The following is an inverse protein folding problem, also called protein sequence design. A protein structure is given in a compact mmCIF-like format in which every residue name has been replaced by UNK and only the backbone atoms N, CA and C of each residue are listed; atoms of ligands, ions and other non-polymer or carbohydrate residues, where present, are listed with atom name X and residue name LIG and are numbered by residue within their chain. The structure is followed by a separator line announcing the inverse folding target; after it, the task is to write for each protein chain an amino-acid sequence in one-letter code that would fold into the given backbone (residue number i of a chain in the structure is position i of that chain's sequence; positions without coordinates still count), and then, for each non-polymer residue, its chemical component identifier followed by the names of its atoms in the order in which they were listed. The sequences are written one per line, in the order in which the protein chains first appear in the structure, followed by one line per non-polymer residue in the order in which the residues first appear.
data_IF_187637764511
#
_entry.id   IF_187637764511
#
_cell.length_a   1.000
_cell.length_b   1.000
_cell.length_c   1.000
_cell.angle_alpha   90.00
_cell.angle_beta   90.00
_cell.angle_gamma   90.00
#
_symmetry.space_group_name_H-M   'P 1'
#
loop_
_entity.id
_entity.type
_entity.pdbx_description
1 polymer ?
#
# COMPACT_ATOMS: atom_id res chain seq x y z
N UNK A 1 10.55 2.17 -8.27
CA UNK A 1 9.34 2.57 -7.78
C UNK A 1 9.56 3.63 -6.70
N UNK A 2 8.43 4.58 -6.46
CA UNK A 2 9.02 5.78 -5.65
C UNK A 2 7.80 6.08 -4.68
N UNK A 3 7.90 6.43 -3.36
CA UNK A 3 6.81 6.37 -2.45
C UNK A 3 6.30 8.02 -2.44
N UNK A 4 5.17 8.28 -2.45
CA UNK A 4 4.75 9.74 -2.24
C UNK A 4 3.86 9.99 -0.36
N UNK A 5 4.19 10.27 0.50
CA UNK A 5 3.96 10.66 1.76
C UNK A 5 2.22 11.40 1.07
N UNK A 6 1.11 10.70 1.34
CA UNK A 6 -0.38 12.04 1.59
C UNK A 6 -1.57 11.52 2.65
N UNK A 7 -1.79 12.34 2.79
CA UNK A 7 -3.05 12.26 3.80
C UNK A 7 -4.55 11.46 3.03
N UNK A 8 -5.20 10.34 3.46
CA UNK A 8 -6.05 9.61 3.46
C UNK A 8 -6.78 9.40 3.82
N UNK A 9 -8.15 10.25 3.36
CA UNK A 9 -9.26 11.02 4.56
C UNK A 9 -10.44 9.40 4.47
N UNK A 10 -9.54 8.27 5.69
CA UNK A 10 -10.19 6.96 5.94
C UNK A 10 -11.46 7.27 7.27
N UNK A 11 -10.65 8.93 8.03
CA UNK A 11 -11.20 8.95 9.16
C UNK A 11 -10.11 8.56 10.60
N UNK A 12 -9.66 8.14 10.45
CA UNK A 12 -8.81 7.61 11.52
C UNK A 12 -7.72 7.21 11.01
N UNK A 13 -6.41 8.14 11.77
CA UNK A 13 -4.90 7.63 11.18
C UNK A 13 -4.54 7.61 9.22
N UNK A 14 -4.65 9.43 9.39
CA UNK A 14 -4.49 9.88 7.51
C UNK A 14 -3.42 9.26 7.09
N UNK A 15 -2.46 8.71 7.83
CA UNK A 15 -0.98 8.86 7.06
C UNK A 15 -0.80 7.81 5.84
N UNK A 16 -0.56 7.94 4.66
CA UNK A 16 -0.54 6.79 3.86
C UNK A 16 0.56 7.10 2.46
N UNK A 17 0.58 6.26 1.66
CA UNK A 17 1.92 6.48 1.03
C UNK A 17 1.04 6.08 -0.58
N UNK A 18 1.25 6.76 -1.60
CA UNK A 18 0.86 6.54 -3.24
C UNK A 18 2.34 6.15 -3.54
N UNK A 19 2.21 4.79 -4.06
CA UNK A 19 2.87 4.08 -4.75
C UNK A 19 3.10 4.20 -6.30
N UNK A 20 4.26 4.48 -6.98
CA UNK A 20 4.49 4.84 -8.04
C UNK A 20 5.43 3.86 -8.83
N UNK A 21 4.84 3.14 -10.08
CA UNK A 21 6.05 2.03 -10.61
C UNK A 21 6.93 3.05 -11.15
N UNK A 22 8.20 2.18 -12.02
CA UNK A 22 9.28 2.64 -12.95
C UNK A 22 8.94 3.63 -13.88
N UNK A 23 7.89 3.44 -14.29
CA UNK A 23 6.88 4.60 -15.14
C UNK A 23 6.43 5.73 -14.96
N UNK A 24 6.34 5.54 -13.24
CA UNK A 24 5.47 7.24 -12.64
C UNK A 24 4.15 6.75 -12.48
N UNK A 25 3.72 5.52 -13.02
CA UNK A 25 2.25 5.32 -12.72
C UNK A 25 2.08 4.61 -11.36
N UNK A 26 0.83 5.22 -10.94
CA UNK A 26 -0.01 5.13 -10.14
C UNK A 26 0.00 3.46 -9.87
N UNK A 27 0.16 2.64 -9.01
CA UNK A 27 -0.37 0.98 -8.83
C UNK A 27 -1.04 1.11 -7.69
N UNK A 28 -0.95 1.86 -6.70
CA UNK A 28 -1.66 1.20 -5.28
C UNK A 28 -1.04 2.50 -4.62
N UNK A 29 -2.19 2.80 -3.03
CA UNK A 29 -2.43 3.22 -2.03
C UNK A 29 -2.41 2.48 -1.08
N UNK A 30 -1.44 2.65 0.14
CA UNK A 30 -1.01 2.60 1.16
C UNK A 30 -1.41 3.44 2.60
N UNK A 31 -2.04 2.81 2.98
CA UNK A 31 -2.86 3.50 4.56
C UNK A 31 -1.82 2.86 5.53
N UNK A 32 -1.10 3.46 6.39
CA UNK A 32 -0.61 3.11 7.77
C UNK A 32 -1.89 3.08 9.29
N UNK A 33 -1.69 2.06 9.65
CA UNK A 33 -2.70 1.29 10.21
C UNK A 33 -2.19 1.75 12.03
N UNK A 34 -2.85 2.68 12.39
CA UNK A 34 -2.58 2.85 13.57
C UNK A 34 -3.01 2.42 14.73
N UNK A 35 -3.05 2.91 16.06
CA UNK A 35 -2.90 2.05 17.39
C UNK A 35 -4.49 1.21 17.30
N UNK A 36 -5.47 2.05 16.51
CA UNK A 36 -7.21 0.67 16.86
C UNK A 36 -6.83 0.01 16.24
N UNK A 37 -5.81 -0.06 15.53
CA UNK A 37 -5.85 -1.71 14.90
C UNK A 37 -5.33 -2.52 15.82
N UNK A 38 -5.97 -3.53 16.79
CA UNK A 38 -5.24 -4.43 17.76
C UNK A 38 -5.08 -5.73 16.88
N UNK A 39 -4.11 -6.07 16.53
CA UNK A 39 -3.10 -6.72 16.20
C UNK A 39 -2.31 -6.81 14.53
N UNK A 40 -2.77 -5.56 14.21
CA UNK A 40 -1.83 -4.69 13.07
C UNK A 40 -1.12 -3.30 13.06
N UNK A 41 -1.60 -3.03 13.95
CA UNK A 41 -0.67 -1.72 15.04
C UNK A 41 0.36 -1.27 14.32
N UNK A 42 0.86 -0.34 13.27
CA UNK A 42 2.67 -0.20 12.92
C UNK A 42 2.49 -0.62 11.25
N UNK A 43 1.59 -1.60 10.81
CA UNK A 43 1.63 -2.01 9.43
C UNK A 43 1.00 -1.04 8.03
N UNK A 44 1.16 -0.96 7.44
CA UNK A 44 1.18 -0.84 6.33
C UNK A 44 -0.31 -1.83 5.42
N UNK A 45 -1.58 -0.98 5.41
CA UNK A 45 -2.54 -1.98 4.84
C UNK A 45 -2.42 -1.29 2.83
N UNK A 46 -2.40 -2.14 2.36
CA UNK A 46 -2.95 -2.20 0.61
C UNK A 46 -3.91 -1.43 0.72
N UNK A 47 -4.76 -0.28 0.75
CA UNK A 47 -6.23 0.20 1.15
C UNK A 47 -6.79 -0.10 -0.53
N UNK A 48 -6.03 0.35 -1.54
CA UNK A 48 -6.00 0.56 -2.84
C UNK A 48 -5.09 -0.12 -3.72
N UNK A 49 -5.62 -1.17 -4.90
CA UNK A 49 -4.52 -1.58 -5.79
C UNK A 49 -4.97 -1.41 -6.82
N UNK A 50 -3.94 -0.35 -8.77
CA UNK A 50 -4.67 -0.48 -9.71
C UNK A 50 -4.27 -1.41 -10.44
N UNK A 51 -5.01 -1.83 -11.34
CA UNK A 51 -4.63 -2.85 -12.81
C UNK A 51 -4.53 -4.13 -12.20
N UNK A 52 -3.23 -4.92 -12.69
CA UNK A 52 -2.93 -6.16 -11.61
C UNK A 52 -3.00 -6.17 -10.26
N UNK A 53 -2.86 -5.10 -9.86
CA UNK A 53 -2.86 -5.04 -8.37
C UNK A 53 -4.61 -5.07 -7.90
N UNK A 54 -5.56 -4.79 -8.57
CA UNK A 54 -6.72 -4.70 -8.53
C UNK A 54 -7.64 -6.40 -8.56
N UNK A 55 -8.13 -6.22 -6.62
CA UNK A 55 -8.85 -7.42 -6.72
C UNK A 55 -9.00 -7.34 -4.86
N UNK A 56 -9.56 -8.34 -4.48
CA UNK A 56 -10.16 -8.55 -2.96
C UNK A 56 -8.87 -8.86 -1.81
N UNK A 57 -7.80 -9.55 -2.50
CA UNK A 57 -6.52 -9.20 -1.38
C UNK A 57 -6.00 -8.82 -1.12
N UNK A 58 -6.26 -7.68 -0.24
CA UNK A 58 -5.57 -6.22 0.79
C UNK A 58 -4.82 -7.06 1.74
N UNK A 59 -3.52 -6.96 1.16
CA UNK A 59 -2.62 -7.80 1.98
C UNK A 59 -2.09 -6.49 2.80
N UNK A 60 -1.66 -6.57 4.26
CA UNK A 60 -0.82 -5.72 5.34
C UNK A 60 0.61 -6.23 5.51
N UNK A 61 1.69 -4.89 5.28
CA UNK A 61 2.55 -5.30 5.35
C UNK A 61 3.62 -4.66 6.95
N UNK A 62 4.71 -5.29 7.30
CA UNK A 62 5.19 -4.87 8.33
C UNK A 62 5.74 -3.33 8.00
N UNK A 63 6.08 -3.04 7.42
CA UNK A 63 6.79 -1.73 6.87
C UNK A 63 7.14 -1.50 5.56
N UNK A 64 7.25 -0.38 4.87
CA UNK A 64 7.10 0.27 3.75
C UNK A 64 8.38 -0.29 2.38
N UNK A 65 9.43 -1.27 3.21
CA UNK A 65 9.82 -1.71 2.21
C UNK A 65 9.64 -3.24 2.07
N UNK A 66 8.99 -3.87 3.02
CA UNK A 66 8.18 -5.01 3.02
C UNK A 66 6.70 -4.78 1.80
N UNK A 67 6.21 -3.23 1.98
CA UNK A 67 4.86 -3.54 1.18
C UNK A 67 5.80 -3.06 -0.43
N UNK A 68 6.62 -2.55 -0.46
CA UNK A 68 7.55 -2.57 -1.90
C UNK A 68 7.70 -3.76 -2.67
N UNK A 69 8.24 -4.29 -1.97
CA UNK A 69 8.85 -5.84 -2.38
C UNK A 69 7.07 -6.47 -3.19
N UNK A 70 6.54 -6.77 -2.15
CA UNK A 70 5.18 -7.44 -2.14
C UNK A 70 4.64 -6.94 -3.44
N UNK A 71 4.19 -5.67 -3.53
CA UNK A 71 4.18 -4.88 -4.88
C UNK A 71 4.56 -5.16 -5.90
N UNK A 72 5.84 -4.94 -5.94
CA UNK A 72 6.76 -5.36 -7.29
C UNK A 72 6.62 -6.78 -7.70
N UNK A 73 6.18 -7.96 -6.45
CA UNK A 73 6.69 -9.56 -6.84
C UNK A 73 4.78 -9.80 -7.51
N UNK A 74 3.50 -8.94 -7.05
CA UNK A 74 2.55 -8.63 -7.80
C UNK A 74 2.58 -8.51 -8.84
N UNK A 75 2.89 -6.96 -9.02
CA UNK A 75 3.34 -6.85 -10.45
C UNK A 75 3.69 -7.48 -11.44
N UNK A 76 4.75 -8.46 -11.32
CA UNK A 76 5.71 -9.66 -11.94
C UNK A 76 5.03 -10.65 -12.33
N UNK A 77 4.06 -11.06 -11.17
CA UNK A 77 3.23 -12.11 -11.61
C UNK A 77 1.66 -11.49 -12.75
N UNK A 78 1.57 -10.53 -12.67
CA UNK A 78 0.11 -9.86 -13.56
C UNK A 78 0.56 -9.40 -14.83
N UNK A 79 1.89 -9.65 -15.89
CA UNK A 79 1.98 -9.36 -16.90
C UNK A 79 1.91 -10.67 -18.11
#
# INVERSE_FOLDING_TARGET
MTLQPIRVGNGSDEEGMLVFNGQQRLVAVLTHLGEQYNGASGQWYLEAGFGCLDGPDHPTYADLDAAQEGIRQRLARGR
#
